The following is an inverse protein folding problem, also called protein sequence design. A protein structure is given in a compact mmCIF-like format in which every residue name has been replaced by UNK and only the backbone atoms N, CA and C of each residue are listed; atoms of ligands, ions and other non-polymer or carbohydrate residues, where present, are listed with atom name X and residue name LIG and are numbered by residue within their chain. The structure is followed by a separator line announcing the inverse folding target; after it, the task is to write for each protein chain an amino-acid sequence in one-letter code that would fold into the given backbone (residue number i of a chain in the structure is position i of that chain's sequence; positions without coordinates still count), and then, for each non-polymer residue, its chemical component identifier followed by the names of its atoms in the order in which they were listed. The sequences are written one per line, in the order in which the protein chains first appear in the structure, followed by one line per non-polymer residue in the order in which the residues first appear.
data_IF_175036997451
#
_entry.id   IF_175036997451
#
_cell.length_a   1.000
_cell.length_b   1.000
_cell.length_c   1.000
_cell.angle_alpha   90.00
_cell.angle_beta   90.00
_cell.angle_gamma   90.00
#
_symmetry.space_group_name_H-M   'P 1'
#
loop_
_entity.id
_entity.type
_entity.pdbx_description
1 polymer ?
#
# COMPACT_ATOMS: atom_id res chain seq x y z
N UNK A 1 2.76 -22.36 7.12
CA UNK A 1 2.34 -21.84 8.87
C UNK A 1 0.90 -22.32 8.09
N UNK A 2 0.73 -23.35 7.51
CA UNK A 2 -0.66 -24.05 7.84
C UNK A 2 -1.58 -23.70 9.06
N UNK A 3 -2.72 -23.62 9.13
CA UNK A 3 -3.76 -23.68 10.21
C UNK A 3 -3.81 -22.39 11.32
N UNK A 4 -2.61 -21.60 10.84
CA UNK A 4 -2.53 -19.90 11.89
C UNK A 4 -3.71 -18.49 11.16
N UNK A 5 -4.46 -18.77 11.84
CA UNK A 5 -5.28 -17.61 11.65
C UNK A 5 -4.95 -16.04 11.49
N UNK A 6 -5.23 -15.78 10.42
CA UNK A 6 -4.12 -14.46 10.08
C UNK A 6 -4.86 -12.68 9.97
N UNK A 7 -6.27 -13.44 10.35
CA UNK A 7 -7.76 -12.25 9.88
C UNK A 7 -6.95 -11.04 11.05
N UNK A 8 -7.29 -9.93 10.59
CA UNK A 8 -6.76 -8.59 10.95
C UNK A 8 -5.10 -8.51 11.67
N UNK A 9 -4.56 -9.84 11.02
CA UNK A 9 -3.20 -9.42 11.23
C UNK A 9 -3.17 -8.21 10.72
N UNK A 10 -1.77 -7.63 10.85
CA UNK A 10 -1.18 -6.52 10.53
C UNK A 10 0.11 -6.36 10.12
N UNK A 11 0.89 -6.84 10.59
CA UNK A 11 2.48 -7.30 10.52
C UNK A 11 2.64 -8.88 10.96
N UNK A 12 3.80 -9.08 10.36
CA UNK A 12 4.61 -10.43 10.62
C UNK A 12 6.26 -10.32 10.49
N UNK A 13 6.78 -10.33 11.67
CA UNK A 13 8.13 -10.09 11.92
C UNK A 13 8.72 -11.91 12.07
N UNK A 14 9.61 -11.66 11.04
CA UNK A 14 10.55 -12.42 11.02
C UNK A 14 12.00 -11.89 11.82
N UNK A 15 12.56 -12.83 12.15
CA UNK A 15 13.80 -12.16 12.77
C UNK A 15 14.94 -13.00 13.33
N UNK A 16 15.88 -13.15 12.34
CA UNK A 16 16.59 -14.41 13.05
C UNK A 16 17.00 -15.37 13.95
N UNK A 17 16.82 -15.99 14.60
CA UNK A 17 17.35 -16.43 15.94
C UNK A 17 16.23 -15.82 17.09
N UNK A 18 14.93 -14.84 16.78
CA UNK A 18 14.42 -14.88 17.54
C UNK A 18 12.91 -15.52 17.32
N UNK A 19 11.95 -14.94 18.06
CA UNK A 19 10.65 -15.98 17.88
C UNK A 19 10.06 -14.95 17.04
N UNK A 20 9.02 -16.11 16.13
CA UNK A 20 8.29 -15.27 15.09
C UNK A 20 6.88 -14.77 16.13
N UNK A 21 6.51 -13.99 15.31
CA UNK A 21 5.94 -12.59 15.91
C UNK A 21 5.08 -11.83 15.10
N UNK A 22 3.81 -11.81 15.42
CA UNK A 22 2.41 -11.51 14.48
C UNK A 22 2.24 -10.38 15.42
N UNK A 23 1.72 -9.01 15.17
CA UNK A 23 1.00 -8.13 15.52
C UNK A 23 -0.23 -7.97 14.93
N UNK A 24 -1.11 -7.58 15.62
CA UNK A 24 -2.48 -7.22 15.25
C UNK A 24 -2.96 -5.97 16.10
N UNK A 25 -4.11 -5.30 15.68
CA UNK A 25 -4.09 -3.91 16.71
C UNK A 25 -4.53 -4.38 17.73
N UNK A 26 -5.17 -5.38 18.49
CA UNK A 26 -4.89 -5.07 19.82
C UNK A 26 -3.94 -5.32 20.48
N UNK A 27 -2.94 -5.81 19.76
CA UNK A 27 -2.14 -6.80 20.59
C UNK A 27 -0.38 -7.26 19.65
N UNK A 28 0.26 -7.74 20.19
CA UNK A 28 1.20 -8.50 19.68
C UNK A 28 1.42 -9.66 20.52
N UNK A 29 1.39 -10.68 19.32
CA UNK A 29 1.48 -12.10 19.72
C UNK A 29 3.27 -12.74 19.23
N UNK A 30 3.05 -14.01 19.43
CA UNK A 30 4.35 -14.71 19.37
C UNK A 30 3.56 -16.44 18.55
N UNK A 31 4.23 -16.78 17.81
CA UNK A 31 3.57 -18.41 17.36
C UNK A 31 4.54 -19.13 18.13
N UNK A 32 3.64 -20.37 19.00
CA UNK A 32 4.69 -21.63 19.36
C UNK A 32 5.14 -22.72 18.47
N UNK A 33 6.02 -23.85 18.66
CA UNK A 33 6.09 -25.10 17.77
C UNK A 33 4.58 -25.66 17.91
N UNK A 34 3.55 -25.57 18.09
CA UNK A 34 2.42 -26.27 17.77
C UNK A 34 1.25 -25.25 16.91
N UNK A 35 2.01 -24.19 16.31
CA UNK A 35 1.03 -23.15 15.61
C UNK A 35 -0.50 -22.39 16.25
N UNK A 36 -0.06 -22.45 17.70
CA UNK A 36 -0.77 -21.59 18.35
C UNK A 36 -0.31 -20.22 18.95
N UNK A 37 -1.28 -18.83 19.28
CA UNK A 37 -0.76 -17.61 19.18
C UNK A 37 -0.52 -17.56 20.79
N UNK A 38 0.23 -17.11 21.24
CA UNK A 38 0.47 -16.54 22.40
C UNK A 38 1.45 -14.99 23.00
N UNK A 39 0.98 -14.46 23.77
CA UNK A 39 1.20 -12.82 24.00
C UNK A 39 2.96 -13.26 24.73
N UNK A 40 3.25 -14.26 25.39
CA UNK A 40 4.62 -14.51 25.27
C UNK A 40 5.38 -15.34 24.88
N UNK A 41 6.86 -14.78 24.58
CA UNK A 41 7.61 -14.99 23.78
C UNK A 41 8.30 -16.47 24.51
N UNK A 42 7.82 -17.20 25.27
CA UNK A 42 8.39 -18.55 25.78
C UNK A 42 8.15 -19.71 25.34
N UNK A 43 9.20 -20.42 25.01
CA UNK A 43 8.61 -21.92 24.04
C UNK A 43 8.07 -21.76 22.28
N UNK A 44 8.26 -20.42 22.35
CA UNK A 44 7.81 -19.50 20.81
C UNK A 44 8.37 -20.55 19.75
N UNK A 45 8.10 -20.83 18.35
CA UNK A 45 9.11 -20.68 16.98
C UNK A 45 10.07 -19.91 16.76
N UNK A 46 11.54 -20.00 16.84
CA UNK A 46 12.61 -19.35 16.47
C UNK A 46 12.46 -19.40 14.88
N UNK A 47 12.85 -17.93 14.42
CA UNK A 47 13.09 -18.11 13.13
C UNK A 47 14.67 -18.77 12.69
N UNK A 48 14.57 -19.09 11.87
CA UNK A 48 15.79 -20.38 11.27
C UNK A 48 16.50 -19.28 10.02
N UNK A 49 17.58 -19.37 9.95
CA UNK A 49 18.28 -19.17 8.47
C UNK A 49 16.89 -19.63 7.08
N UNK A 50 16.65 -21.16 6.73
CA UNK A 50 16.20 -21.23 6.23
C UNK A 50 14.81 -21.08 6.24
N UNK A 51 13.79 -20.58 7.14
CA UNK A 51 12.97 -20.12 6.98
C UNK A 51 12.63 -18.48 6.22
N UNK A 52 14.15 -17.96 6.45
CA UNK A 52 14.28 -16.76 5.92
C UNK A 52 14.47 -17.16 4.32
N UNK A 53 15.71 -17.63 4.18
CA UNK A 53 15.67 -18.09 2.76
C UNK A 53 14.16 -18.38 1.71
N UNK A 54 13.61 -19.49 2.88
CA UNK A 54 12.28 -19.82 2.39
C UNK A 54 11.50 -18.79 2.11
N UNK A 55 10.96 -17.97 2.62
CA UNK A 55 10.20 -16.93 2.58
C UNK A 55 10.70 -15.71 1.59
N UNK A 56 11.94 -15.58 1.01
CA UNK A 56 12.25 -14.89 0.33
C UNK A 56 11.88 -15.61 -1.40
N UNK A 57 12.99 -16.48 -1.29
CA UNK A 57 12.12 -17.24 -2.60
C UNK A 57 10.82 -17.49 -2.91
N UNK A 58 9.46 -17.72 -2.35
CA UNK A 58 8.29 -17.25 -2.21
C UNK A 58 8.00 -16.00 -2.63
N UNK A 59 8.76 -15.18 -2.24
CA UNK A 59 8.26 -13.83 -2.06
C UNK A 59 8.70 -13.49 -3.22
N UNK A 60 9.79 -13.79 -4.18
CA UNK A 60 10.66 -13.72 -5.14
C UNK A 60 9.76 -14.54 -6.58
N UNK A 61 8.94 -15.59 -5.98
CA UNK A 61 8.60 -16.16 -6.78
C UNK A 61 9.85 -17.38 -7.42
N UNK A 62 10.94 -17.25 -7.16
CA UNK A 62 12.12 -17.81 -7.35
C UNK A 62 12.75 -17.20 -8.46
N UNK A 63 12.57 -15.76 -8.55
CA UNK A 63 13.32 -14.94 -9.47
C UNK A 63 13.80 -13.22 -8.99
N UNK A 64 14.76 -13.56 -7.94
CA UNK A 64 15.46 -12.49 -7.16
C UNK A 64 15.51 -11.09 -8.61
N UNK A 65 15.80 -11.35 -9.44
CA UNK A 65 16.10 -10.43 -10.87
C UNK A 65 14.91 -9.43 -11.23
N UNK A 66 13.84 -9.85 -10.71
CA UNK A 66 12.45 -8.70 -10.89
C UNK A 66 12.44 -8.33 -10.01
N UNK A 67 12.77 -8.46 -8.81
CA UNK A 67 12.51 -7.65 -7.44
C UNK A 67 13.94 -6.52 -7.04
N UNK A 68 15.00 -6.47 -7.82
CA UNK A 68 15.51 -5.99 -7.56
C UNK A 68 16.58 -4.55 -7.28
N UNK A 69 15.30 -4.09 -7.99
CA UNK A 69 15.37 -2.78 -7.56
C UNK A 69 14.63 -2.21 -6.16
N UNK A 70 13.60 -3.34 -6.09
CA UNK A 70 13.06 -3.15 -4.71
C UNK A 70 13.90 -3.67 -3.68
N UNK A 71 14.42 -4.83 -3.64
CA UNK A 71 15.59 -5.30 -2.53
C UNK A 71 16.46 -3.92 -2.05
N UNK A 72 17.11 -3.27 -3.09
CA UNK A 72 17.83 -2.40 -2.84
C UNK A 72 17.15 -0.94 -2.01
N UNK A 73 15.90 -1.18 -2.29
CA UNK A 73 15.40 0.11 -1.46
C UNK A 73 14.82 -0.52 -0.30
N UNK A 74 15.28 -1.30 0.16
CA UNK A 74 14.98 -2.04 1.80
C UNK A 74 13.46 -2.90 1.48
N UNK A 75 12.91 -3.36 0.73
CA UNK A 75 11.35 -3.67 0.52
C UNK A 75 11.13 -4.60 -0.75
N UNK A 76 10.02 -5.58 -0.94
CA UNK A 76 9.56 -6.28 -2.04
C UNK A 76 8.12 -6.21 -1.46
N UNK A 77 7.39 -5.85 -2.93
CA UNK A 77 5.88 -5.78 -2.90
C UNK A 77 5.57 -6.95 -3.44
N UNK A 78 4.47 -7.83 -2.66
CA UNK A 78 4.05 -9.17 -3.48
C UNK A 78 2.58 -8.92 -3.56
N UNK A 79 1.76 -10.51 -4.63
CA UNK A 79 0.50 -10.15 -4.72
C UNK A 79 -0.26 -9.67 -3.55
N UNK A 80 -1.28 -9.19 -3.71
CA UNK A 80 -1.93 -8.97 -2.42
C UNK A 80 -1.92 -7.56 -2.07
N UNK A 81 -0.94 -6.99 -2.22
CA UNK A 81 -0.24 -5.30 -1.88
C UNK A 81 0.57 -5.56 -0.79
N UNK A 82 0.94 -6.74 -0.46
CA UNK A 82 1.55 -6.69 0.93
C UNK A 82 3.11 -6.01 0.17
N UNK A 83 3.59 -5.54 1.38
CA UNK A 83 5.01 -5.47 1.85
C UNK A 83 5.85 -6.13 2.36
N UNK A 84 7.11 -6.79 1.91
CA UNK A 84 7.88 -7.22 2.46
C UNK A 84 9.07 -5.89 2.54
N UNK A 85 9.52 -5.52 4.24
CA UNK A 85 10.71 -4.85 4.49
C UNK A 85 12.35 -5.78 5.14
N UNK A 86 13.05 -5.45 4.35
CA UNK A 86 14.06 -6.37 4.14
C UNK A 86 14.99 -5.73 5.38
N UNK A 87 15.67 -6.73 6.11
CA UNK A 87 16.75 -5.74 7.00
C UNK A 87 18.04 -6.87 6.63
N UNK A 88 19.27 -6.83 6.79
CA UNK A 88 20.77 -7.53 6.66
C UNK A 88 21.53 -6.26 6.40
N UNK A 89 22.64 -6.96 5.56
CA UNK A 89 24.32 -6.15 5.10
C UNK A 89 23.73 -5.72 3.95
N UNK A 90 24.40 -3.93 4.03
CA UNK A 90 23.82 -3.53 3.02
C UNK A 90 25.10 -3.45 2.24
N UNK A 91 25.77 -3.73 1.19
CA UNK A 91 26.99 -3.82 0.14
C UNK A 91 26.24 -2.28 -0.68
N UNK A 92 27.51 -1.00 -0.40
CA UNK A 92 27.60 -0.01 -0.79
C UNK A 92 28.54 -0.06 -2.29
N UNK A 93 28.51 0.14 -3.02
CA UNK A 93 28.87 1.08 -4.64
C UNK A 93 28.55 2.34 -4.89
N UNK A 94 29.54 3.23 -5.36
CA UNK A 94 29.53 4.81 -5.71
C UNK A 94 28.60 5.33 -4.49
N UNK A 95 28.50 5.18 -3.23
CA UNK A 95 27.95 6.10 -2.01
C UNK A 95 26.35 5.46 -1.99
N UNK A 96 26.11 4.47 -2.68
CA UNK A 96 24.60 3.84 -2.87
C UNK A 96 24.27 2.28 -2.21
N UNK A 97 23.40 2.49 -1.92
CA UNK A 97 23.31 0.86 -1.26
C UNK A 97 22.75 0.20 -2.86
N UNK A 98 23.52 -1.03 -3.32
CA UNK A 98 23.94 -1.82 -4.20
C UNK A 98 22.97 -3.07 -3.88
N UNK A 99 22.77 -3.43 -2.83
CA UNK A 99 21.89 -4.64 -2.53
C UNK A 99 22.16 -5.04 -0.92
N UNK A 100 21.54 -5.76 -0.54
CA UNK A 100 21.07 -6.27 1.13
C UNK A 100 21.71 -7.60 0.88
N UNK A 101 23.02 -8.11 1.64
CA UNK A 101 23.19 -9.52 1.97
C UNK A 101 22.84 -9.82 3.21
N UNK A 102 23.06 -11.32 3.62
CA UNK A 102 22.72 -11.91 4.87
C UNK A 102 21.60 -11.08 5.56
N UNK A 103 20.85 -11.86 4.84
CA UNK A 103 18.90 -10.93 4.98
C UNK A 103 18.51 -11.53 6.79
N UNK A 104 18.60 -10.69 7.89
CA UNK A 104 18.37 -11.37 9.34
C UNK A 104 16.88 -10.77 9.66
N UNK A 105 16.28 -10.31 8.83
CA UNK A 105 15.03 -10.06 8.95
C UNK A 105 13.90 -9.61 7.98
N UNK A 106 12.88 -10.12 8.08
CA UNK A 106 12.19 -9.69 7.22
C UNK A 106 10.53 -9.40 8.19
N UNK A 107 10.05 -8.22 7.41
CA UNK A 107 8.41 -7.56 8.14
C UNK A 107 7.62 -7.95 6.68
N UNK A 108 6.85 -8.59 7.55
CA UNK A 108 5.51 -8.47 5.91
C UNK A 108 4.75 -7.80 6.95
N UNK A 109 4.12 -6.57 5.87
CA UNK A 109 3.10 -5.51 6.24
C UNK A 109 2.11 -6.22 5.39
N UNK A 110 0.98 -6.51 6.16
CA UNK A 110 -0.20 -7.02 5.22
C UNK A 110 -0.90 -5.93 5.21
N UNK A 111 -1.80 -5.68 3.98
CA UNK A 111 -2.61 -5.12 3.22
C UNK A 111 -3.53 -5.09 3.50
N UNK A 112 -4.49 -4.56 4.46
CA UNK A 112 -5.69 -4.75 4.60
C UNK A 112 -6.67 -4.01 3.67
N UNK A 113 -8.20 -4.73 3.38
CA UNK A 113 -9.34 -3.87 2.96
C UNK A 113 -10.45 -3.63 4.11
N UNK A 114 -10.50 -2.74 4.24
CA UNK A 114 -11.89 -2.33 5.22
C UNK A 114 -13.21 -1.66 4.26
N UNK A 115 -14.35 -2.80 3.99
CA UNK A 115 -15.43 -2.27 2.63
C UNK A 115 -16.24 -1.35 4.42
N UNK A 116 -16.60 -0.02 3.48
CA UNK A 116 -16.98 0.90 4.49
C UNK A 116 -16.48 1.91 5.30
N UNK A 117 -15.57 1.93 4.89
CA UNK A 117 -14.61 2.78 5.73
C UNK A 117 -14.89 4.24 5.14
N UNK A 118 -15.12 4.62 3.94
CA UNK A 118 -15.55 6.10 3.57
C UNK A 118 -16.83 6.39 3.71
N UNK A 119 -18.17 5.29 3.83
CA UNK A 119 -19.64 5.57 4.07
C UNK A 119 -19.79 6.83 4.41
N UNK A 120 -19.28 7.71 5.44
CA UNK A 120 -19.92 9.24 5.91
C UNK A 120 -18.86 9.89 4.69
N UNK A 121 -17.84 9.82 4.28
CA UNK A 121 -17.25 10.70 3.53
C UNK A 121 -17.69 10.68 2.20
N UNK A 122 -18.23 9.41 1.43
CA UNK A 122 -18.71 9.44 -0.17
C UNK A 122 -20.30 10.36 0.29
N UNK A 123 -20.70 10.67 0.69
CA UNK A 123 -21.80 11.35 0.38
C UNK A 123 -21.94 12.82 0.46
N UNK A 124 -20.18 12.96 1.65
CA UNK A 124 -20.21 14.48 1.40
C UNK A 124 -19.52 14.50 -0.13
N UNK A 125 -18.28 14.02 -0.26
CA UNK A 125 -17.86 13.87 -1.65
C UNK A 125 -19.13 14.47 -3.13
N UNK A 126 -19.80 13.46 -3.02
CA UNK A 126 -21.37 13.68 -4.12
C UNK A 126 -22.20 14.87 -3.61
N UNK A 127 -22.04 15.61 -2.65
CA UNK A 127 -23.17 16.73 -2.35
C UNK A 127 -22.77 17.67 -3.07
N UNK A 128 -24.67 18.04 -4.02
CA UNK A 128 -24.66 18.91 -4.74
C UNK A 128 -24.81 18.52 -5.94
N UNK A 129 -24.93 16.94 -6.67
CA UNK A 129 -25.19 16.16 -7.80
C UNK A 129 -23.61 16.12 -8.49
N UNK A 130 -22.55 16.07 -8.17
CA UNK A 130 -21.22 15.91 -8.83
C UNK A 130 -20.32 15.88 -7.98
N UNK A 131 -18.79 14.81 -8.70
CA UNK A 131 -17.84 14.87 -7.50
C UNK A 131 -17.34 16.42 -7.05
N UNK A 132 -16.73 16.08 -5.62
CA UNK A 132 -16.36 17.14 -5.75
C UNK A 132 -14.55 17.03 -5.17
N UNK A 133 -13.97 17.98 -5.61
CA UNK A 133 -12.26 18.13 -5.45
C UNK A 133 -12.28 17.90 -4.37
N UNK A 134 -11.45 16.80 -3.14
CA UNK A 134 -11.27 16.28 -2.03
C UNK A 134 -10.03 16.03 -1.75
N UNK A 135 -9.19 16.91 -0.73
CA UNK A 135 -8.41 16.80 0.32
C UNK A 135 -8.34 15.97 1.55
N UNK A 136 -7.79 14.73 1.60
CA UNK A 136 -7.94 14.02 2.83
C UNK A 136 -6.75 14.26 3.61
N UNK A 137 -7.11 15.05 4.90
CA UNK A 137 -5.76 15.22 5.23
C UNK A 137 -5.64 14.36 7.01
N UNK A 138 -4.51 13.83 6.96
CA UNK A 138 -4.08 12.90 8.37
C UNK A 138 -2.90 12.96 8.90
N UNK A 139 -2.27 12.41 9.60
CA UNK A 139 -1.06 11.86 9.80
C UNK A 139 -0.86 10.65 9.08
N UNK A 140 0.61 10.09 8.82
CA UNK A 140 0.92 8.48 8.75
C UNK A 140 0.47 7.94 9.80
N UNK A 141 -0.25 6.18 8.84
CA UNK A 141 -0.99 5.29 9.96
C UNK A 141 -2.29 5.42 10.24
N UNK A 142 -3.11 6.91 9.80
CA UNK A 142 -4.26 6.95 10.43
C UNK A 142 -5.29 6.11 9.33
N UNK A 143 -5.08 5.58 8.44
CA UNK A 143 -5.67 4.70 7.46
C UNK A 143 -6.39 5.43 6.24
N UNK A 144 -5.64 6.63 5.76
CA UNK A 144 -6.07 7.52 5.07
C UNK A 144 -5.86 6.26 3.21
N UNK A 145 -4.98 5.89 3.29
CA UNK A 145 -4.98 4.74 1.93
C UNK A 145 -6.15 3.81 2.11
N UNK A 146 -6.64 3.15 3.09
CA UNK A 146 -7.72 2.03 3.09
C UNK A 146 -8.99 3.36 3.10
N UNK A 147 -9.50 4.43 3.83
CA UNK A 147 -10.62 5.07 3.32
C UNK A 147 -10.42 5.60 1.93
N UNK A 148 -9.30 6.14 0.83
CA UNK A 148 -9.07 6.19 -0.20
C UNK A 148 -9.56 5.10 -1.34
N UNK A 149 -9.02 3.79 -0.94
CA UNK A 149 -9.40 2.73 -1.37
C UNK A 149 -10.86 2.44 -1.29
N UNK A 150 -11.60 2.96 -0.09
CA UNK A 150 -12.77 2.34 -0.39
C UNK A 150 -13.78 3.54 -0.70
N UNK A 151 -13.39 4.92 -1.02
CA UNK A 151 -13.99 5.79 -2.02
C UNK A 151 -13.55 5.75 -3.25
N UNK A 152 -12.81 4.50 -3.90
CA UNK A 152 -12.72 4.60 -4.76
C UNK A 152 -13.56 3.32 -5.48
N UNK A 153 -13.76 2.63 -5.11
CA UNK A 153 -14.64 1.42 -4.51
C UNK A 153 -15.90 1.84 -4.87
N UNK A 154 -16.58 2.94 -3.71
CA UNK A 154 -17.92 2.88 -3.54
C UNK A 154 -18.22 3.87 -4.91
N UNK A 155 -17.57 5.28 -5.36
CA UNK A 155 -17.64 5.56 -6.47
C UNK A 155 -17.70 4.83 -8.00
N UNK A 156 -16.62 4.32 -7.94
CA UNK A 156 -16.92 3.05 -9.31
C UNK A 156 -18.41 2.06 -9.04
N UNK A 157 -18.99 1.71 -7.86
CA UNK A 157 -20.04 0.81 -8.08
C UNK A 157 -21.62 1.99 -8.04
N UNK A 158 -21.23 3.47 -7.86
CA UNK A 158 -22.13 4.21 -8.76
C UNK A 158 -22.02 4.36 -10.09
N UNK A 159 -21.22 3.64 -10.89
CA UNK A 159 -21.13 3.66 -12.36
C UNK A 159 -20.37 5.40 -12.94
N UNK A 160 -19.65 6.05 -11.75
CA UNK A 160 -18.52 7.14 -11.77
C UNK A 160 -17.34 6.38 -12.36
N UNK A 161 -16.40 7.11 -13.62
CA UNK A 161 -15.54 6.76 -14.25
C UNK A 161 -14.57 6.67 -13.05
N UNK A 162 -13.36 6.03 -12.88
CA UNK A 162 -12.13 6.60 -11.60
C UNK A 162 -11.30 6.01 -12.15
N UNK A 163 -10.14 6.71 -12.42
CA UNK A 163 -8.71 6.82 -12.91
C UNK A 163 -8.69 7.06 -11.63
N UNK A 164 -7.13 5.66 -11.07
CA UNK A 164 -6.44 5.82 -10.19
C UNK A 164 -4.95 5.50 -10.35
N UNK A 165 -4.29 6.68 -10.00
CA UNK A 165 -2.58 6.79 -10.24
C UNK A 165 -1.92 6.13 -9.25
N UNK A 166 -1.27 5.34 -9.04
CA UNK A 166 -0.68 4.50 -8.17
C UNK A 166 0.95 4.55 -7.81
N UNK A 167 1.41 5.62 -7.75
CA UNK A 167 3.10 5.11 -7.81
C UNK A 167 3.81 4.77 -6.87
N UNK A 168 3.05 4.23 -5.92
CA UNK A 168 3.67 3.27 -4.87
C UNK A 168 2.92 2.18 -4.81
N UNK A 169 2.24 1.08 -5.33
CA UNK A 169 1.53 0.38 -5.37
C UNK A 169 0.43 0.47 -3.79
N UNK A 170 0.33 1.23 -3.57
CA UNK A 170 -0.32 1.35 -2.27
C UNK A 170 -1.99 1.34 -2.08
N UNK A 171 -2.76 1.53 -3.36
CA UNK A 171 -3.92 1.67 -3.64
C UNK A 171 -4.63 0.47 -4.20
N UNK A 172 -4.22 0.34 -5.50
CA UNK A 172 -4.98 -0.69 -5.92
C UNK A 172 -3.53 -1.87 -6.00
N UNK A 173 -2.53 -2.05 -5.75
CA UNK A 173 -1.37 -3.05 -5.47
C UNK A 173 -1.52 -4.13 -6.44
N UNK A 174 -1.36 -3.78 -7.94
CA UNK A 174 -1.75 -4.60 -9.04
C UNK A 174 -0.50 -5.64 -8.94
N UNK A 175 -1.15 -7.05 -9.24
CA UNK A 175 -0.46 -7.92 -9.83
C UNK A 175 -0.89 -8.83 -11.11
N UNK A 176 -0.35 -8.87 -12.01
CA UNK A 176 -0.38 -9.13 -13.11
C UNK A 176 -1.18 -8.58 -13.94
N UNK A 177 -1.43 -7.43 -13.92
CA UNK A 177 -3.15 -6.37 -14.36
C UNK A 177 -3.99 -6.30 -13.54
N UNK A 178 -4.05 -7.15 -11.92
CA UNK A 178 -5.23 -7.42 -11.35
C UNK A 178 -4.97 -6.77 -10.23
N UNK A 179 -6.38 -6.21 -9.33
CA UNK A 179 -5.90 -5.38 -8.34
C UNK A 179 -5.99 -6.48 -7.24
N UNK A 180 -5.79 -6.28 -6.22
CA UNK A 180 -5.61 -6.99 -5.09
C UNK A 180 -6.74 -6.99 -4.06
N UNK A 181 -7.80 -5.77 -4.32
CA UNK A 181 -8.70 -5.05 -3.54
C UNK A 181 -9.94 -5.00 -4.65
N UNK A 182 -11.19 -4.85 -3.87
CA UNK A 182 -12.27 -4.93 -4.86
C UNK A 182 -12.00 -3.34 -4.85
N UNK A 183 -11.78 -2.31 -5.79
CA UNK A 183 -11.98 -1.36 -6.32
C UNK A 183 -13.23 -0.99 -6.74
N UNK A 184 -14.31 -1.98 -7.36
CA UNK A 184 -15.39 -1.58 -8.41
C UNK A 184 -14.77 -2.12 -9.66
N UNK A 185 -15.74 -1.86 -10.62
CA UNK A 185 -16.18 -2.60 -11.80
C UNK A 185 -15.90 -1.24 -12.88
N UNK A 186 -15.75 -0.20 -12.58
CA UNK A 186 -15.13 1.26 -13.08
C UNK A 186 -13.87 1.98 -12.97
N UNK A 187 -13.15 1.02 -12.22
CA UNK A 187 -12.13 1.89 -12.15
C UNK A 187 -10.99 1.38 -13.27
N UNK A 188 -10.53 2.12 -13.68
CA UNK A 188 -8.97 2.08 -14.39
C UNK A 188 -7.82 2.45 -13.43
N UNK A 189 -6.63 1.86 -13.73
CA UNK A 189 -5.31 2.13 -12.47
C UNK A 189 -4.31 2.00 -13.43
N UNK A 190 -3.56 3.46 -12.88
CA UNK A 190 -2.24 3.11 -13.84
C UNK A 190 -1.09 3.19 -12.94
N UNK A 191 -0.33 2.46 -12.23
CA UNK A 191 0.37 1.75 -11.30
C UNK A 191 2.14 2.08 -11.66
N UNK A 192 3.14 2.84 -10.84
CA UNK A 192 4.50 3.08 -10.76
C UNK A 192 5.03 3.47 -11.68
N UNK A 193 4.00 5.20 -11.81
CA UNK A 193 4.65 6.09 -12.71
C UNK A 193 4.63 7.33 -11.82
N UNK A 194 5.40 8.23 -11.93
CA UNK A 194 5.53 9.94 -11.41
C UNK A 194 3.80 10.03 -11.31
N UNK A 195 3.20 10.70 -10.26
CA UNK A 195 1.73 11.06 -9.92
C UNK A 195 1.17 12.18 -10.62
N UNK A 196 2.00 13.13 -11.00
CA UNK A 196 1.80 14.41 -11.64
C UNK A 196 1.48 14.03 -13.03
N UNK A 197 2.76 13.02 -13.99
CA UNK A 197 2.45 12.40 -15.39
C UNK A 197 1.41 11.79 -15.54
N UNK A 198 1.16 10.36 -14.42
CA UNK A 198 0.08 9.52 -14.63
C UNK A 198 -1.34 10.23 -14.68
N UNK A 199 -1.75 11.14 -13.92
CA UNK A 199 -3.05 12.17 -13.25
C UNK A 199 -3.22 12.61 -15.15
N UNK A 200 -2.40 13.35 -16.12
CA UNK A 200 -2.10 13.76 -17.14
C UNK A 200 -2.58 12.74 -18.13
N UNK A 201 -1.91 11.53 -18.21
CA UNK A 201 -1.84 10.48 -19.07
C UNK A 201 -3.63 9.92 -18.65
N UNK A 202 -4.17 9.55 -17.80
CA UNK A 202 -4.92 9.24 -17.79
C UNK A 202 -6.13 10.13 -17.58
N UNK A 203 -5.84 11.60 -17.25
CA UNK A 203 -6.69 12.33 -17.86
C UNK A 203 -7.33 12.41 -19.43
N UNK A 204 -6.08 12.00 -20.31
CA UNK A 204 -6.40 12.01 -21.92
C UNK A 204 -6.43 10.68 -22.53
N UNK A 205 -6.33 9.56 -22.02
CA UNK A 205 -6.70 8.52 -22.24
C UNK A 205 -8.27 8.03 -21.91
N UNK A 206 -8.05 7.94 -20.66
CA UNK A 206 -9.46 7.22 -19.96
C UNK A 206 -11.06 8.21 -19.85
N UNK A 207 -10.79 9.64 -20.27
CA UNK A 207 -11.98 10.19 -20.04
C UNK A 207 -12.44 10.24 -18.41
N UNK A 208 -11.85 10.20 -17.47
CA UNK A 208 -12.49 9.48 -15.96
C UNK A 208 -13.35 11.07 -15.58
N UNK A 209 -14.53 10.54 -14.69
CA UNK A 209 -15.22 11.34 -13.70
C UNK A 209 -14.41 11.74 -12.69
N UNK A 210 -13.33 11.26 -12.28
CA UNK A 210 -12.68 11.45 -10.97
C UNK A 210 -11.50 11.03 -11.24
N UNK A 211 -10.42 11.58 -10.82
CA UNK A 211 -8.82 11.22 -11.07
C UNK A 211 -8.78 10.95 -9.03
N UNK A 212 -8.25 9.78 -8.85
CA UNK A 212 -8.08 9.40 -7.77
C UNK A 212 -6.02 9.31 -7.29
N UNK A 213 -5.44 9.57 -6.81
CA UNK A 213 -4.43 9.62 -6.13
C UNK A 213 -3.71 9.64 -4.52
N UNK A 214 -2.79 8.84 -4.07
CA UNK A 214 -2.20 8.98 -2.69
C UNK A 214 -1.63 10.46 -2.69
N UNK A 215 -1.19 10.63 -1.75
CA UNK A 215 0.10 11.19 -1.09
C UNK A 215 0.58 12.61 -2.27
N UNK A 216 -0.28 13.30 -2.10
CA UNK A 216 0.61 14.86 -2.87
C UNK A 216 1.56 15.39 -2.43
N UNK A 217 2.47 16.02 -3.10
CA UNK A 217 3.47 16.70 -1.95
C UNK A 217 4.78 17.57 -2.51
N UNK A 218 4.53 17.62 -4.07
CA UNK A 218 5.66 18.45 -5.30
C UNK A 218 4.90 19.40 -5.55
N UNK A 219 5.24 20.05 -6.51
CA UNK A 219 4.59 21.44 -6.86
C UNK A 219 4.29 21.33 -8.11
N UNK A 220 4.67 20.03 -9.04
CA UNK A 220 4.16 19.32 -10.24
C UNK A 220 2.45 18.62 -9.79
N UNK A 221 2.72 18.21 -8.54
CA UNK A 221 1.59 17.45 -8.21
C UNK A 221 -0.04 18.57 -8.21
N UNK A 222 0.39 19.72 -7.75
CA UNK A 222 -0.02 20.95 -8.04
C UNK A 222 -0.69 21.49 -9.30
N UNK A 223 0.19 21.50 -10.31
CA UNK A 223 0.36 22.05 -11.62
C UNK A 223 -0.78 21.14 -12.82
N UNK A 224 -0.69 19.69 -12.10
CA UNK A 224 -1.39 18.43 -12.80
C UNK A 224 -3.19 18.66 -11.81
N UNK A 225 -2.73 18.78 -10.67
CA UNK A 225 -4.44 19.36 -10.39
C UNK A 225 -5.56 20.14 -11.07
N UNK A 226 -4.49 20.59 -10.71
CA UNK A 226 -5.29 22.69 -11.66
C UNK A 226 -5.26 21.88 -12.97
N UNK A 227 -4.64 21.81 -13.71
CA UNK A 227 -4.85 21.25 -15.46
C UNK A 227 -6.08 20.31 -15.55
N UNK A 228 -6.09 19.28 -14.38
CA UNK A 228 -7.57 18.22 -14.50
C UNK A 228 -9.00 18.66 -13.39
N UNK A 229 -8.64 20.17 -13.32
CA UNK A 229 -9.91 20.56 -12.38
C UNK A 229 -10.40 21.20 -13.73
N UNK A 230 -9.58 22.11 -13.96
CA UNK A 230 -9.84 22.69 -15.14
C UNK A 230 -10.68 22.22 -17.03
N UNK A 231 -10.26 21.19 -16.27
CA UNK A 231 -10.50 19.92 -17.72
C UNK A 231 -12.45 18.97 -17.36
N UNK A 232 -12.72 19.81 -16.19
CA UNK A 232 -13.84 19.31 -15.18
C UNK A 232 -14.12 18.19 -15.01
N UNK A 233 -13.38 17.34 -14.99
CA UNK A 233 -12.96 15.87 -13.56
C UNK A 233 -12.38 16.43 -12.89
N UNK A 234 -12.85 15.78 -11.64
CA UNK A 234 -12.55 15.54 -10.19
C UNK A 234 -11.18 14.93 -9.77
N UNK A 235 -10.45 15.71 -8.13
CA UNK A 235 -9.23 15.14 -8.28
C UNK A 235 -9.82 14.69 -6.74
N UNK A 236 -9.61 13.51 -6.29
CA UNK A 236 -9.40 12.78 -4.90
C UNK A 236 -8.38 12.84 -4.42
N UNK A 237 -7.32 13.25 -3.37
CA UNK A 237 -6.36 12.48 -3.16
C UNK A 237 -5.77 12.92 -1.86
N UNK A 238 -4.48 12.28 -0.94
CA UNK A 238 -4.38 12.27 0.24
C UNK A 238 -2.96 13.84 0.22
N UNK A 239 -2.97 13.84 1.62
CA UNK A 239 -1.56 14.62 2.07
C UNK A 239 -1.51 14.15 3.39
N UNK A 240 -0.03 14.10 3.79
CA UNK A 240 0.36 14.03 5.27
C UNK A 240 0.16 15.56 6.01
N UNK A 241 -0.59 15.30 6.93
CA UNK A 241 -0.60 16.73 7.92
C UNK A 241 -1.35 16.52 9.16
N UNK A 242 -1.76 17.23 10.02
CA UNK A 242 -2.10 17.41 11.04
C UNK A 242 -3.25 18.11 11.26
N UNK A 243 -3.52 19.05 10.36
CA UNK A 243 -4.63 20.20 9.68
C UNK A 243 -4.18 20.97 8.73
N UNK A 244 -5.76 21.68 8.24
CA UNK A 244 -5.24 22.54 7.01
C UNK A 244 -4.16 23.72 7.15
N UNK A 245 -3.54 23.90 8.49
CA UNK A 245 -3.04 25.06 8.46
C UNK A 245 -1.45 24.65 8.36
N UNK A 246 -1.14 23.65 8.08
CA UNK A 246 0.10 23.12 7.76
C UNK A 246 0.40 22.77 6.53
N UNK A 247 -0.57 22.85 5.75
CA UNK A 247 -0.51 22.73 4.24
C UNK A 247 -0.70 24.24 3.18
N UNK A 248 -0.08 25.07 3.78
CA UNK A 248 -0.45 26.56 3.29
C UNK A 248 1.33 26.66 2.95
#
# INVERSE_FOLDING_TARGET
MYGVNLDGACEIHMRLGKPLCINYSDGRFYLNAKGNLTPIPNSTLKVTREHIDEAIEIATSSSVYSVRDQIKNGYITIAGGHRIGITGTAVIKEDKVSFIKDISGLNYRLAGEVIGAANEVVPMILKGGGIKNTLIISPPGAGKTTMLRDIVRQLSYKSYRVSVVDERSEIAALCEGRSAFDLGFSTDVLEGVDKAEGMLMVLRSMSPDVIVTDEIGKQSDIDAIERITNSGAAVIATIHGRNIDMIK
#
